data_IF_825776923046
#
_entry.id   IF_825776923046
#
_cell.length_a   1.000
_cell.length_b   1.000
_cell.length_c   1.000
_cell.angle_alpha   90.00
_cell.angle_beta   90.00
_cell.angle_gamma   90.00
#
_symmetry.space_group_name_H-M   'P 1'
#
loop_
_entity.id
_entity.type
_entity.pdbx_description
1 polymer ?
#
# COMPACT_ATOMS: atom_id res chain seq x y z
N UNK A 1 -8.24 -6.38 -14.40
CA UNK A 1 -7.86 -5.00 -13.90
C UNK A 1 -6.31 -4.43 -13.55
N UNK A 2 -6.14 -3.54 -14.85
CA UNK A 2 -4.23 -3.63 -14.03
C UNK A 2 -3.93 -3.41 -12.69
N UNK A 3 -3.10 -4.06 -13.13
CA UNK A 3 -1.80 -3.73 -11.58
C UNK A 3 -0.45 -3.02 -12.20
N UNK A 4 0.20 -2.13 -11.69
CA UNK A 4 1.48 -1.95 -12.15
C UNK A 4 2.38 -2.04 -10.33
N UNK A 5 3.33 -2.34 -10.80
CA UNK A 5 4.20 -3.02 -9.53
C UNK A 5 4.83 -1.43 -9.61
N UNK A 6 4.84 -1.33 -7.80
CA UNK A 6 5.17 0.29 -7.58
C UNK A 6 6.90 0.06 -7.62
N UNK A 7 7.03 1.06 -8.38
CA UNK A 7 9.14 1.37 -8.12
C UNK A 7 9.24 3.01 -7.43
N UNK A 8 8.32 3.57 -7.46
CA UNK A 8 8.14 5.08 -7.21
C UNK A 8 7.29 5.55 -6.09
N UNK A 9 7.34 6.39 -5.81
CA UNK A 9 5.97 7.26 -5.37
C UNK A 9 5.04 8.54 -6.17
N UNK A 10 5.59 8.75 -7.03
CA UNK A 10 5.31 9.42 -7.70
C UNK A 10 4.81 9.21 -9.15
N UNK A 11 4.79 8.28 -9.58
CA UNK A 11 3.81 7.27 -11.22
C UNK A 11 2.70 7.98 -11.10
N UNK A 12 1.80 7.62 -9.66
CA UNK A 12 0.10 8.32 -9.80
C UNK A 12 -0.30 9.21 -8.84
N UNK A 13 1.27 10.18 -8.76
CA UNK A 13 0.99 10.90 -7.62
C UNK A 13 -0.45 11.63 -7.23
N UNK A 14 -0.68 12.56 -8.28
CA UNK A 14 -2.38 13.27 -8.05
C UNK A 14 -3.25 12.67 -7.53
N UNK A 15 -3.41 11.37 -8.30
CA UNK A 15 -4.58 10.07 -8.16
C UNK A 15 -4.76 9.73 -7.06
N UNK A 16 -3.41 9.80 -6.14
CA UNK A 16 -2.86 8.99 -4.81
C UNK A 16 -3.39 10.36 -3.98
N UNK A 17 -3.18 11.20 -4.26
CA UNK A 17 -3.55 12.46 -3.35
C UNK A 17 -5.46 12.29 -3.04
N UNK A 18 -5.89 12.26 -4.50
CA UNK A 18 -7.73 11.99 -4.38
C UNK A 18 -8.15 11.24 -4.04
N UNK A 19 -7.15 9.72 -4.05
CA UNK A 19 -7.72 8.38 -3.67
C UNK A 19 -7.62 9.12 -2.17
N UNK A 20 -6.66 9.49 -1.19
CA UNK A 20 -5.91 9.55 0.12
C UNK A 20 -7.70 10.40 0.81
N UNK A 21 -8.25 11.47 -0.41
CA UNK A 21 -9.36 12.38 0.58
C UNK A 21 -10.48 11.31 0.74
N UNK A 22 -10.42 10.34 -0.13
CA UNK A 22 -12.08 9.57 -0.44
C UNK A 22 -12.09 8.36 0.71
N UNK A 23 -10.62 8.47 1.41
CA UNK A 23 -10.51 6.98 1.96
C UNK A 23 -11.08 7.24 3.32
N UNK A 24 -11.35 6.49 3.75
CA UNK A 24 -11.68 6.33 5.49
C UNK A 24 -10.84 6.11 6.26
N UNK A 25 -9.79 5.64 5.54
CA UNK A 25 -8.22 5.97 6.81
C UNK A 25 -7.05 6.85 6.08
N UNK A 26 -7.78 7.97 5.66
CA UNK A 26 -6.87 9.01 5.06
C UNK A 26 -5.99 9.56 6.61
N UNK A 27 -4.97 9.80 6.37
CA UNK A 27 -3.78 9.52 7.43
C UNK A 27 -2.69 10.48 6.95
N UNK A 28 -1.82 11.56 7.41
CA UNK A 28 -0.52 11.81 7.23
C UNK A 28 0.38 10.27 6.66
N UNK A 29 0.22 9.55 7.46
CA UNK A 29 1.23 8.12 6.92
C UNK A 29 1.07 7.69 5.90
N UNK A 30 -0.09 7.88 5.15
CA UNK A 30 -0.43 6.93 3.91
C UNK A 30 -0.42 7.90 2.72
N UNK A 31 0.38 9.22 2.70
CA UNK A 31 0.91 10.82 2.34
C UNK A 31 1.61 10.04 1.35
N UNK A 32 2.05 9.97 -0.15
CA UNK A 32 3.34 9.30 -1.14
C UNK A 32 4.57 10.06 -0.30
N UNK A 33 4.15 11.33 -0.31
CA UNK A 33 5.29 12.06 0.52
C UNK A 33 6.11 11.65 2.03
N UNK A 34 4.96 11.43 3.21
CA UNK A 34 5.97 10.43 3.89
C UNK A 34 6.28 9.64 3.55
N UNK A 35 5.83 8.29 2.83
CA UNK A 35 6.23 7.34 2.67
C UNK A 35 7.34 7.16 2.33
N UNK A 36 7.70 7.95 1.02
CA UNK A 36 8.98 8.31 0.43
C UNK A 36 10.39 8.86 1.94
N UNK A 37 9.86 9.63 2.50
CA UNK A 37 10.96 9.63 3.77
C UNK A 37 11.38 8.65 4.10
N UNK A 38 10.14 7.84 4.79
CA UNK A 38 10.49 6.61 5.20
C UNK A 38 11.30 5.60 4.52
N UNK A 39 11.54 5.33 3.09
CA UNK A 39 12.04 4.86 2.06
C UNK A 39 13.32 5.54 2.51
N UNK A 40 13.47 6.51 2.19
CA UNK A 40 15.01 7.19 2.16
C UNK A 40 16.00 6.57 2.97
N UNK A 41 15.34 6.89 4.32
CA UNK A 41 15.96 6.94 5.94
C UNK A 41 15.92 5.12 6.52
N UNK A 42 14.92 4.39 5.85
CA UNK A 42 14.77 3.25 6.48
C UNK A 42 14.73 1.79 5.60
N UNK A 43 15.18 2.31 3.77
CA UNK A 43 14.76 1.67 2.76
C UNK A 43 15.67 0.45 2.39
N UNK A 44 16.99 0.49 3.21
CA UNK A 44 18.51 0.40 2.16
C UNK A 44 18.13 -1.52 2.26
N UNK A 45 17.70 -1.67 3.33
CA UNK A 45 18.11 -3.54 2.98
C UNK A 45 16.90 -4.11 2.68
N UNK A 46 15.67 -2.88 1.95
CA UNK A 46 14.34 -3.58 2.04
C UNK A 46 13.90 -3.76 0.18
N UNK A 47 12.89 -4.27 -0.11
CA UNK A 47 12.46 -4.26 -1.52
C UNK A 47 11.44 -3.73 -1.77
N UNK A 48 10.74 -2.60 -2.33
CA UNK A 48 9.32 -2.23 -2.81
C UNK A 48 8.80 -3.26 -3.38
N UNK A 49 7.67 -3.36 -2.57
CA UNK A 49 6.91 -4.90 -2.96
C UNK A 49 5.46 -4.66 -3.44
N UNK A 50 4.70 -3.08 -3.18
CA UNK A 50 3.81 -2.54 -3.31
C UNK A 50 3.25 -2.53 -4.67
N UNK A 51 2.16 -2.54 -5.31
CA UNK A 51 1.89 -1.74 -6.33
C UNK A 51 0.57 -0.85 -6.41
N UNK A 52 -0.04 -0.59 -7.77
CA UNK A 52 -1.13 0.32 -7.97
C UNK A 52 -2.26 -0.67 -8.89
N UNK A 53 -3.34 -0.36 -8.43
CA UNK A 53 -4.61 -1.16 -9.26
C UNK A 53 -4.81 -0.07 -10.05
N UNK A 54 -5.13 0.07 -10.96
CA UNK A 54 -6.44 0.72 -11.94
C UNK A 54 -7.52 0.69 -12.32
N UNK A 55 -8.34 1.57 -13.13
CA UNK A 55 -9.07 0.46 -13.72
C UNK A 55 -9.75 1.76 -14.79
N UNK A 56 -9.50 2.21 -16.06
CA UNK A 56 -10.35 3.09 -17.38
C UNK A 56 -9.61 4.40 -17.00
N UNK A 57 -8.19 4.32 -16.03
CA UNK A 57 -7.47 5.28 -15.94
C UNK A 57 -7.37 6.12 -14.68
N UNK A 58 -8.08 5.26 -14.05
CA UNK A 58 -8.60 5.76 -12.86
C UNK A 58 -7.65 4.51 -11.54
N UNK A 59 -7.28 5.78 -10.62
CA UNK A 59 -6.33 4.69 -9.64
C UNK A 59 -7.20 4.49 -8.48
N UNK A 60 -7.70 2.54 -8.48
CA UNK A 60 -8.36 2.50 -7.37
C UNK A 60 -8.29 1.79 -6.39
N UNK A 61 -6.88 1.47 -6.21
CA UNK A 61 -6.04 0.96 -4.73
C UNK A 61 -4.68 1.68 -4.78
N UNK A 62 -4.12 0.99 -4.08
CA UNK A 62 -2.89 1.34 -3.88
C UNK A 62 -2.23 0.81 -2.74
N UNK A 63 -1.47 0.05 -2.26
CA UNK A 63 -0.70 -1.20 -2.00
C UNK A 63 0.78 -1.17 -1.40
N UNK A 64 0.73 -0.29 -0.84
CA UNK A 64 2.41 0.57 -0.49
C UNK A 64 3.02 -0.97 1.18
N UNK A 65 4.10 -1.50 0.20
CA UNK A 65 4.21 -2.69 1.05
C UNK A 65 6.11 -2.54 1.03
N UNK A 66 6.80 -3.27 1.81
CA UNK A 66 8.14 -3.68 2.00
C UNK A 66 8.44 -4.48 1.74
N UNK A 67 9.43 -5.52 1.60
CA UNK A 67 9.42 -7.07 1.37
C UNK A 67 11.20 -6.90 1.74
N UNK A 68 11.22 -8.25 3.10
CA UNK A 68 12.59 -8.46 3.44
C UNK A 68 12.81 -9.95 3.23
N UNK A 69 13.59 -10.52 2.40
CA UNK A 69 13.24 -12.37 1.95
C UNK A 69 12.18 -12.54 1.80
N UNK A 70 11.59 -13.41 2.19
CA UNK A 70 9.88 -14.11 1.82
C UNK A 70 8.61 -13.08 2.93
N UNK A 71 9.36 -12.26 3.64
CA UNK A 71 8.51 -11.75 4.61
C UNK A 71 8.27 -9.91 3.84
N UNK A 72 6.64 -10.04 4.38
CA UNK A 72 6.09 -8.41 3.21
C UNK A 72 5.70 -7.63 4.33
N UNK A 73 5.75 -6.50 4.57
CA UNK A 73 5.17 -5.77 5.98
C UNK A 73 4.57 -4.61 5.03
N UNK A 74 3.42 -3.93 5.38
CA UNK A 74 3.61 -2.53 5.08
C UNK A 74 4.86 -1.13 4.92
N UNK A 75 4.41 -0.56 3.76
CA UNK A 75 5.95 0.23 4.01
C UNK A 75 5.55 1.41 5.45
N UNK A 76 6.55 1.29 6.08
CA UNK A 76 7.04 1.38 7.38
C UNK A 76 7.07 0.78 8.53
N UNK A 77 7.15 1.08 9.66
CA UNK A 77 6.48 0.09 11.28
C UNK A 77 6.03 1.03 11.99
N UNK A 78 5.85 0.08 13.08
CA UNK A 78 4.85 0.12 14.00
C UNK A 78 5.72 1.33 15.02
N UNK A 79 7.22 1.34 15.13
CA UNK A 79 8.27 2.24 15.61
C UNK A 79 7.61 4.06 14.66
N UNK A 80 7.64 3.85 13.27
CA UNK A 80 7.54 5.00 12.86
C UNK A 80 6.16 5.66 12.14
N UNK A 81 5.06 4.81 11.93
CA UNK A 81 3.56 5.39 11.68
C UNK A 81 2.43 4.35 12.87
N UNK A 82 1.98 5.59 13.37
CA UNK A 82 0.75 5.15 14.15
C UNK A 82 -0.24 4.56 13.48
N UNK A 83 -0.48 5.12 12.54
CA UNK A 83 -1.49 4.27 11.31
C UNK A 83 -1.12 3.80 10.23
N UNK A 84 -1.52 2.55 10.08
CA UNK A 84 -1.17 2.32 8.37
C UNK A 84 -2.15 1.42 8.10
N UNK A 85 -2.35 1.58 6.46
CA UNK A 85 -3.77 0.50 5.78
C UNK A 85 -2.90 0.55 4.47
N UNK A 86 -3.46 -0.32 3.38
CA UNK A 86 -3.89 -0.21 2.35
C UNK A 86 -5.11 1.03 1.57
N UNK A 87 -4.50 1.60 0.62
CA UNK A 87 -5.51 2.76 0.34
C UNK A 87 -6.09 2.38 -0.64
N UNK A 88 -7.74 1.87 -0.58
CA UNK A 88 -8.89 1.42 -1.22
C UNK A 88 -9.95 2.09 -1.58
N UNK A 89 -10.53 2.76 -2.93
CA UNK A 89 -11.32 3.69 -2.99
C UNK A 89 -13.07 2.32 -2.49
N UNK A 90 -13.55 3.66 -2.31
CA UNK A 90 -14.80 2.99 -1.33
C UNK A 90 -15.50 1.89 -2.53
N UNK A 91 -16.08 0.79 -2.04
CA UNK A 91 -17.22 -0.01 -2.75
C UNK A 91 -15.74 -0.63 -3.69
N UNK A 92 -14.20 -0.59 -3.74
CA UNK A 92 -13.78 -1.57 -4.81
C UNK A 92 -13.18 -2.89 -3.40
N UNK A 93 -13.11 -2.86 -2.67
CA UNK A 93 -12.77 -3.89 -1.24
C UNK A 93 -12.99 -5.40 -1.74
N UNK A 94 -14.04 -5.36 -2.22
CA UNK A 94 -14.65 -6.49 -2.33
C UNK A 94 -13.34 -7.46 -3.45
N UNK A 95 -13.30 -6.17 -4.40
CA UNK A 95 -12.20 -6.45 -5.86
C UNK A 95 -10.54 -6.75 -5.75
N UNK A 96 -10.29 -5.90 -4.81
CA UNK A 96 -8.52 -5.43 -4.04
C UNK A 96 -8.28 -6.83 -3.64
N UNK A 97 -8.97 -7.33 -2.02
CA UNK A 97 -8.39 -7.99 -1.46
C UNK A 97 -7.88 -9.48 -2.28
N UNK A 98 -8.42 -10.05 -3.33
CA UNK A 98 -8.22 -10.88 -4.06
C UNK A 98 -7.24 -11.07 -4.78
N UNK A 99 -7.24 -10.25 -5.48
CA UNK A 99 -6.57 -9.07 -5.84
C UNK A 99 -4.87 -9.07 -5.20
N UNK A 100 -4.87 -8.59 -4.36
CA UNK A 100 -3.59 -8.38 -3.28
C UNK A 100 -3.21 -10.04 -3.05
N UNK A 101 -3.86 -11.09 -2.64
CA UNK A 101 -3.35 -12.12 -2.62
C UNK A 101 -3.14 -12.79 -3.29
N UNK A 102 -3.33 -13.05 -5.08
CA UNK A 102 -3.19 -13.26 -6.40
C UNK A 102 -1.46 -12.59 -6.23
N UNK A 103 -1.67 -11.59 -6.47
CA UNK A 103 -0.24 -10.71 -6.23
C UNK A 103 0.92 -11.28 -5.31
N UNK A 104 0.81 -11.56 -4.45
CA UNK A 104 1.64 -11.94 -3.03
C UNK A 104 2.33 -13.43 -3.53
N UNK A 105 0.52 -14.40 -3.89
CA UNK A 105 1.39 -15.58 -4.47
C UNK A 105 2.08 -15.98 -5.93
N UNK A 106 2.08 -14.92 -6.36
CA UNK A 106 2.63 -14.56 -7.92
C UNK A 106 4.35 -14.15 -7.59
N UNK A 107 4.41 -13.75 -6.41
CA UNK A 107 6.21 -12.92 -6.08
C UNK A 107 6.33 -14.07 -5.21
N UNK A 108 5.53 -15.14 -4.53
CA UNK A 108 6.05 -16.09 -3.44
C UNK A 108 6.37 -15.79 -2.65
N UNK A 109 5.77 -14.74 -1.83
CA UNK A 109 5.74 -14.03 -0.42
C UNK A 109 5.16 -15.46 0.73
N UNK A 110 5.84 -15.20 1.29
CA UNK A 110 6.02 -16.39 2.61
C UNK A 110 5.03 -15.96 3.67
N UNK A 111 5.24 -14.57 3.94
CA UNK A 111 4.17 -13.83 5.09
C UNK A 111 3.84 -13.17 4.79
N UNK A 112 2.95 -12.31 5.39
CA UNK A 112 2.49 -11.06 5.43
C UNK A 112 2.16 -9.73 6.96
N UNK A 113 2.91 -9.54 7.06
CA UNK A 113 2.36 -8.86 8.44
C UNK A 113 1.76 -7.16 7.98
N UNK A 114 0.66 -6.93 8.96
CA UNK A 114 0.11 -5.59 9.26
C UNK A 114 -0.03 -5.23 10.17
N UNK A 115 0.38 -4.28 10.10
CA UNK A 115 1.01 -3.48 11.70
C UNK A 115 0.05 -2.29 11.58
N UNK A 116 -1.14 -1.86 12.84
CA UNK A 116 -0.75 -0.51 12.59
C UNK A 116 -2.30 0.00 12.39
N UNK A 117 -2.96 -0.96 12.12
CA UNK A 117 -4.24 -0.96 11.39
C UNK A 117 -5.64 -0.14 12.19
N UNK A 118 -6.14 0.55 11.83
CA UNK A 118 -7.18 1.32 12.67
C UNK A 118 -8.31 0.65 12.79
N UNK A 119 -8.70 0.69 14.10
CA UNK A 119 -10.53 -0.25 14.32
C UNK A 119 -11.36 -0.25 13.34
N UNK A 120 -11.79 -0.92 12.72
CA UNK A 120 -13.23 -0.39 11.53
C UNK A 120 -12.53 -0.75 9.97
N UNK A 121 -10.68 -0.89 9.98
CA UNK A 121 -10.40 -1.01 8.33
C UNK A 121 -11.34 -1.68 7.87
N UNK A 122 -11.35 -1.95 6.76
CA UNK A 122 -11.86 -3.25 5.73
C UNK A 122 -10.80 -4.06 6.12
N UNK A 123 -9.25 -3.91 6.02
CA UNK A 123 -8.59 -5.16 6.38
C UNK A 123 -8.25 -6.09 7.28
N UNK A 124 -9.24 -5.36 8.14
CA UNK A 124 -9.63 -6.34 9.03
C UNK A 124 -10.33 -7.74 8.98
#
# INVERSE_FOLDING_TARGET
MPTTKMESFQEFLPEWEDLLTMSPVNSIYLTPQWQQVWWDYFGDNREMAGFYVHESGSLMAVASMSRQGGEVTFTGGPETFDYNDFLVRPGFETAFFPRLLDELQLDDVKSITLCSLKEGSPTL
#
